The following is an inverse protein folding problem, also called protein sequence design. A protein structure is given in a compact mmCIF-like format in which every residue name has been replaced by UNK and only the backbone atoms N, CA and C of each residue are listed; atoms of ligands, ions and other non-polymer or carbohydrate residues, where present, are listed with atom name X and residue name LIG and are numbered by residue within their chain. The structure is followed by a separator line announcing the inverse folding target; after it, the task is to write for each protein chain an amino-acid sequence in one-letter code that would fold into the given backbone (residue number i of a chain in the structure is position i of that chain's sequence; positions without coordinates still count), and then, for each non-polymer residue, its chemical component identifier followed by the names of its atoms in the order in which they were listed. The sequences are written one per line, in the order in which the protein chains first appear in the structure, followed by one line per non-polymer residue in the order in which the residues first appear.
data_IF_750108501758
#
_entry.id   IF_750108501758
#
_cell.length_a   1.000
_cell.length_b   1.000
_cell.length_c   1.000
_cell.angle_alpha   90.00
_cell.angle_beta   90.00
_cell.angle_gamma   90.00
#
_symmetry.space_group_name_H-M   'P 1'
#
loop_
_entity.id
_entity.type
_entity.pdbx_description
1 polymer ?
#
# COMPACT_ATOMS: atom_id res chain seq x y z
N UNK A 1 3.60 -10.33 -0.57
CA UNK A 1 2.29 -10.38 -0.94
C UNK A 1 1.74 -9.25 -1.57
N UNK A 2 2.21 -8.28 -1.49
CA UNK A 2 1.64 -7.02 -2.05
C UNK A 2 1.97 -6.84 -3.48
N UNK A 3 3.00 -7.62 -3.87
CA UNK A 3 3.41 -7.79 -5.58
C UNK A 3 2.32 -8.07 -6.62
N UNK A 4 1.92 -8.93 -6.24
CA UNK A 4 0.62 -9.55 -7.41
C UNK A 4 -0.61 -8.12 -6.99
N UNK A 5 -1.05 -7.30 -6.17
CA UNK A 5 -1.68 -5.85 -6.60
C UNK A 5 -0.67 -4.84 -6.98
N UNK A 6 0.54 -4.70 -6.88
CA UNK A 6 1.62 -3.60 -7.66
C UNK A 6 1.71 -3.99 -9.11
N UNK A 7 1.99 -5.37 -9.48
CA UNK A 7 1.24 -5.70 -10.73
C UNK A 7 0.35 -5.31 -11.91
N UNK A 8 -0.72 -5.85 -10.99
CA UNK A 8 -1.48 -5.53 -11.71
C UNK A 8 -2.24 -3.51 -11.95
N UNK A 9 -1.86 -3.29 -10.84
CA UNK A 9 -1.41 -1.80 -10.63
C UNK A 9 -1.27 -1.50 -12.13
N UNK A 10 0.32 -1.85 -12.04
CA UNK A 10 1.28 -1.47 -13.46
C UNK A 10 0.68 -1.65 -14.58
N UNK A 11 -0.39 -2.57 -14.36
CA UNK A 11 -1.07 -2.76 -16.25
C UNK A 11 -2.12 -2.03 -16.58
N UNK A 12 -2.90 -2.18 -15.45
CA UNK A 12 -4.29 -1.74 -15.53
C UNK A 12 -4.74 -0.31 -14.63
N UNK A 13 -3.57 0.18 -14.32
CA UNK A 13 -3.81 1.73 -13.29
C UNK A 13 -4.14 1.70 -12.44
N UNK A 14 -3.96 2.54 -11.14
CA UNK A 14 -4.48 2.18 -9.94
C UNK A 14 -6.48 2.59 -9.75
N UNK A 15 -6.73 3.04 -10.43
CA UNK A 15 -8.05 3.42 -10.81
C UNK A 15 -9.05 2.31 -11.40
N UNK A 16 -8.56 1.58 -11.42
CA UNK A 16 -9.31 0.34 -12.71
C UNK A 16 -9.91 -0.94 -11.06
N UNK A 17 -8.59 -0.96 -10.18
CA UNK A 17 -8.86 -1.60 -8.75
C UNK A 17 -9.02 -1.14 -7.42
N UNK A 18 -9.97 -0.17 -7.34
CA UNK A 18 -10.45 0.32 -6.56
C UNK A 18 -10.54 -0.70 -4.90
N UNK A 19 -11.49 -1.92 -5.26
CA UNK A 19 -11.57 -2.83 -4.23
C UNK A 19 -10.46 -3.52 -3.21
N UNK A 20 -9.35 -3.64 -4.60
CA UNK A 20 -8.37 -4.52 -3.76
C UNK A 20 -7.38 -3.20 -3.31
N UNK A 21 -7.68 -1.91 -3.85
CA UNK A 21 -6.59 -0.83 -3.35
C UNK A 21 -7.22 -0.38 -1.80
N UNK A 22 -8.89 -0.68 -1.91
CA UNK A 22 -9.51 -0.15 -0.15
C UNK A 22 -8.98 -1.39 0.46
N UNK A 23 -8.85 -2.89 -0.06
CA UNK A 23 -8.69 -3.68 0.90
C UNK A 23 -7.57 -3.71 1.53
N UNK A 24 -5.81 -3.06 0.56
CA UNK A 24 -4.97 -3.06 0.62
C UNK A 24 -4.77 -2.01 1.85
N UNK A 25 -5.77 -0.22 1.79
CA UNK A 25 -5.77 0.35 3.15
C UNK A 25 -6.31 -0.01 4.06
N UNK A 26 -7.28 -0.70 4.43
CA UNK A 26 -7.60 -1.34 5.44
C UNK A 26 -6.98 -2.16 6.07
N UNK A 27 -5.91 -3.05 5.35
CA UNK A 27 -4.61 -3.52 5.63
C UNK A 27 -3.68 -2.69 6.50
N UNK A 28 -3.14 -2.22 5.63
CA UNK A 28 -2.43 -0.82 6.31
C UNK A 28 -2.56 0.38 6.95
N UNK A 29 -3.91 0.31 7.74
CA UNK A 29 -4.56 1.11 8.40
C UNK A 29 -3.99 0.10 9.81
N UNK A 30 -4.72 -1.17 9.91
CA UNK A 30 -4.32 -1.98 10.86
C UNK A 30 -2.94 -2.60 11.42
N UNK A 31 -1.95 -1.64 10.36
CA UNK A 31 -0.63 -2.44 10.43
C UNK A 31 0.04 -0.52 11.29
N UNK A 32 -0.55 0.24 11.49
CA UNK A 32 -0.14 1.48 11.65
C UNK A 32 0.37 2.41 10.61
N UNK A 33 -0.06 2.05 9.34
CA UNK A 33 0.66 2.67 7.87
C UNK A 33 0.66 4.41 8.27
N UNK A 34 1.75 5.56 8.28
CA UNK A 34 1.00 6.57 7.86
C UNK A 34 -0.04 7.40 7.44
N UNK A 35 -0.91 8.07 8.15
CA UNK A 35 -2.23 8.49 7.90
C UNK A 35 -1.95 9.42 6.84
N UNK A 36 -1.03 10.26 6.18
CA UNK A 36 -0.75 10.81 4.77
C UNK A 36 -1.08 10.02 3.80
N UNK A 37 0.03 9.10 3.75
CA UNK A 37 -0.14 7.76 2.76
C UNK A 37 -0.75 7.41 2.39
N UNK A 38 -1.83 6.67 3.43
CA UNK A 38 -3.48 6.27 3.46
C UNK A 38 -4.68 7.39 3.10
N UNK A 39 -4.28 8.60 3.17
CA UNK A 39 -5.17 9.46 2.95
C UNK A 39 -4.91 9.48 1.42
N UNK A 40 -3.60 9.59 1.03
CA UNK A 40 -3.21 9.78 -0.59
C UNK A 40 -4.04 8.98 -1.54
N UNK A 41 -3.44 7.57 -1.30
CA UNK A 41 -4.51 6.30 -1.92
C UNK A 41 -5.67 5.89 -1.84
N UNK A 42 -6.50 6.44 -0.96
CA UNK A 42 -7.57 6.37 -0.91
C UNK A 42 -8.95 6.88 -1.67
N UNK A 43 -7.79 8.38 -1.86
CA UNK A 43 -8.78 9.73 -2.36
C UNK A 43 -8.63 9.26 -4.16
N UNK A 44 -9.46 9.13 -4.28
CA UNK A 44 -10.07 8.83 -5.71
C UNK A 44 -9.87 10.10 -6.56
N UNK A 45 -10.11 11.29 -5.66
CA UNK A 45 -10.18 12.29 -6.77
C UNK A 45 -8.50 12.97 -6.78
N UNK A 46 -7.79 12.34 -6.08
CA UNK A 46 -6.50 12.52 -6.36
C UNK A 46 -5.69 12.11 -7.51
N UNK A 47 -4.86 12.50 -8.55
CA UNK A 47 -4.16 12.33 -9.76
C UNK A 47 -3.67 10.84 -8.99
N UNK A 48 -3.87 9.82 -10.53
CA UNK A 48 -3.53 8.49 -10.15
C UNK A 48 -1.82 7.81 -10.38
N UNK A 49 -0.99 8.56 -10.48
CA UNK A 49 0.22 8.98 -10.20
C UNK A 49 0.68 9.40 -9.07
N UNK A 50 -0.50 9.97 -8.50
CA UNK A 50 -0.08 10.41 -7.17
C UNK A 50 -0.28 9.60 -6.28
N UNK A 51 -1.37 8.96 -6.24
CA UNK A 51 -2.07 7.49 -5.71
C UNK A 51 -1.49 6.13 -6.03
N UNK A 52 -0.57 6.21 -6.95
CA UNK A 52 0.40 5.03 -7.36
C UNK A 52 1.79 4.66 -6.87
N UNK A 53 2.31 5.97 -6.45
CA UNK A 53 3.28 6.40 -5.69
C UNK A 53 2.96 6.45 -4.63
N UNK A 54 2.38 6.75 -3.50
CA UNK A 54 1.91 6.48 -2.07
C UNK A 54 1.69 5.38 -2.24
N UNK A 55 0.81 4.54 -3.06
CA UNK A 55 0.76 2.76 -3.03
C UNK A 55 2.14 2.13 -2.84
N UNK A 56 3.01 2.50 -3.50
CA UNK A 56 4.53 1.68 -3.49
C UNK A 56 5.16 2.62 -2.27
N UNK A 57 4.91 3.30 -1.54
CA UNK A 57 5.54 3.87 -0.26
C UNK A 57 5.23 3.37 0.83
N UNK A 58 3.70 2.78 0.89
CA UNK A 58 3.03 2.26 1.68
C UNK A 58 2.86 0.90 1.48
N UNK A 59 3.55 0.30 0.55
CA UNK A 59 3.39 -1.23 0.31
C UNK A 59 5.17 -1.34 0.96
N UNK A 60 6.18 -0.81 0.55
CA UNK A 60 7.13 -0.86 1.39
C UNK A 60 7.24 -0.72 3.00
N UNK A 61 6.34 0.23 3.17
CA UNK A 61 6.52 0.24 4.75
C UNK A 61 5.96 -1.12 4.95
N UNK A 62 4.97 -1.81 4.98
CA UNK A 62 4.12 -2.76 5.26
C UNK A 62 4.99 -4.10 5.36
N UNK A 63 5.61 -4.01 3.92
CA UNK A 63 7.20 -4.88 3.89
C UNK A 63 7.92 -5.04 4.99
N UNK A 64 8.43 -3.80 5.40
CA UNK A 64 9.54 -3.69 6.64
C UNK A 64 8.68 -3.74 7.58
N UNK A 65 7.48 -3.95 8.18
CA UNK A 65 6.95 -4.41 9.36
C UNK A 65 6.20 -5.25 9.31
N UNK A 66 6.13 -6.50 8.58
CA UNK A 66 5.48 -7.95 8.21
C UNK A 66 6.78 -8.54 8.50
N UNK A 67 7.90 -8.24 8.75
CA UNK A 67 9.32 -9.12 8.69
C UNK A 67 9.53 -9.39 10.50
N UNK A 68 9.24 -10.41 10.49
CA UNK A 68 9.53 -10.79 12.21
C UNK A 68 10.76 -10.24 12.71
N UNK A 69 10.29 -9.53 14.07
CA UNK A 69 11.53 -9.16 14.62
C UNK A 69 12.91 -10.19 14.76
N UNK A 70 13.77 -9.91 14.14
CA UNK A 70 15.17 -11.05 14.31
C UNK A 70 15.50 -10.76 15.93
N UNK A 71 15.63 -11.73 16.47
CA UNK A 71 15.51 -11.81 18.02
C UNK A 71 16.91 -11.60 17.76
N UNK A 72 17.61 -10.58 18.37
CA UNK A 72 19.05 -10.30 18.27
C UNK A 72 19.75 -11.89 19.13
N UNK A 73 20.68 -12.85 18.27
CA UNK A 73 21.41 -13.68 18.93
C UNK A 73 22.08 -13.52 20.23
N UNK A 74 21.65 -14.02 21.68
CA UNK A 74 22.66 -13.69 22.58
C UNK A 74 24.16 -14.00 22.42
#
# INVERSE_FOLDING_TARGET
MFDQLARSISVSGIGQLEDEVDAFVKRAVRQGAPPVLVSVVSDRSSPEVARERAFGRLATFLARHDRPAERPAA
#
